data_IF_846424785929
#
_entry.id   IF_846424785929
#
_cell.length_a   1.000
_cell.length_b   1.000
_cell.length_c   1.000
_cell.angle_alpha   90.00
_cell.angle_beta   90.00
_cell.angle_gamma   90.00
#
_symmetry.space_group_name_H-M   'P 1'
#
loop_
_entity.id
_entity.type
_entity.pdbx_description
1 polymer ?
#
# COMPACT_ATOMS: atom_id res chain seq x y z
N UNK A 1 -22.19 6.97 -80.44
CA UNK A 1 -21.30 7.76 -79.61
C UNK A 1 -21.74 7.85 -78.25
N UNK A 2 -20.86 6.57 -77.47
CA UNK A 2 -21.42 6.53 -76.19
C UNK A 2 -20.01 6.54 -75.28
N UNK A 3 -20.51 7.49 -74.49
CA UNK A 3 -19.56 8.13 -73.38
C UNK A 3 -20.22 7.21 -72.17
N UNK A 4 -19.20 6.39 -71.82
CA UNK A 4 -19.60 5.78 -70.39
C UNK A 4 -18.40 6.32 -69.55
N UNK A 5 -18.79 6.72 -68.46
CA UNK A 5 -18.03 7.35 -67.12
C UNK A 5 -17.99 6.47 -66.07
N UNK A 6 -16.58 6.34 -65.69
CA UNK A 6 -16.03 5.40 -65.10
C UNK A 6 -16.50 6.29 -63.66
N UNK A 7 -17.57 5.93 -62.95
CA UNK A 7 -18.39 6.27 -61.61
C UNK A 7 -17.60 5.34 -60.42
N UNK A 8 -17.14 4.03 -60.71
CA UNK A 8 -16.57 3.10 -59.55
C UNK A 8 -15.82 3.04 -58.90
N UNK A 9 -14.75 4.03 -58.53
CA UNK A 9 -13.33 3.67 -58.34
C UNK A 9 -13.48 4.65 -56.71
N UNK A 10 -14.31 5.99 -56.68
CA UNK A 10 -14.50 6.71 -55.57
C UNK A 10 -15.36 6.10 -54.85
N UNK A 11 -16.22 5.41 -54.98
CA UNK A 11 -17.12 5.16 -53.48
C UNK A 11 -16.44 3.58 -52.82
N UNK A 12 -15.61 2.89 -53.74
CA UNK A 12 -15.01 1.83 -53.03
C UNK A 12 -14.24 2.56 -52.32
N UNK A 13 -13.24 4.17 -52.41
CA UNK A 13 -11.75 4.83 -51.85
C UNK A 13 -12.85 5.42 -50.40
N UNK A 14 -14.27 5.80 -50.68
CA UNK A 14 -14.48 6.71 -49.58
C UNK A 14 -15.29 5.63 -48.43
N UNK A 15 -15.16 4.17 -49.08
CA UNK A 15 -15.91 3.29 -48.12
C UNK A 15 -14.68 2.66 -46.92
N UNK A 16 -13.70 2.81 -47.76
CA UNK A 16 -12.19 2.22 -46.80
C UNK A 16 -11.94 3.40 -46.00
N UNK A 17 -12.12 4.31 -46.53
CA UNK A 17 -11.73 5.44 -45.29
C UNK A 17 -12.76 5.50 -44.30
N UNK A 18 -13.97 5.38 -44.19
CA UNK A 18 -14.80 5.08 -43.71
C UNK A 18 -14.73 4.23 -42.29
N UNK A 19 -14.11 2.74 -42.98
CA UNK A 19 -14.40 1.89 -42.28
C UNK A 19 -13.30 1.51 -41.28
N UNK A 20 -12.07 2.39 -41.56
CA UNK A 20 -10.50 2.51 -41.13
C UNK A 20 -10.96 3.30 -39.80
N UNK A 21 -11.76 5.23 -39.94
CA UNK A 21 -12.04 5.61 -39.10
C UNK A 21 -12.62 5.35 -38.14
N UNK A 22 -13.79 4.38 -38.58
CA UNK A 22 -14.69 3.17 -37.44
C UNK A 22 -13.90 2.37 -36.92
N UNK A 23 -13.19 1.54 -37.92
CA UNK A 23 -11.98 0.95 -36.79
C UNK A 23 -11.03 1.47 -35.83
N UNK A 24 -10.29 2.62 -36.12
CA UNK A 24 -9.83 3.38 -35.03
C UNK A 24 -10.33 3.78 -33.63
N UNK A 25 -11.63 4.19 -33.82
CA UNK A 25 -12.63 5.07 -32.90
C UNK A 25 -12.93 3.36 -32.22
N UNK A 26 -13.10 2.28 -32.65
CA UNK A 26 -13.34 1.00 -31.97
C UNK A 26 -12.41 0.90 -30.90
N UNK A 27 -11.08 1.10 -31.30
CA UNK A 27 -9.66 0.49 -30.63
C UNK A 27 -9.57 1.38 -29.45
N UNK A 28 -10.06 2.47 -29.99
CA UNK A 28 -9.89 3.74 -28.20
C UNK A 28 -10.68 3.53 -27.18
N UNK A 29 -11.99 2.75 -27.20
CA UNK A 29 -13.11 2.63 -26.46
C UNK A 29 -13.03 0.99 -26.14
N UNK A 30 -12.00 0.25 -26.80
CA UNK A 30 -12.12 -1.24 -26.32
C UNK A 30 -11.05 -1.66 -25.23
N UNK A 31 -10.15 -0.33 -24.76
CA UNK A 31 -9.27 -0.85 -23.49
C UNK A 31 -10.09 -1.51 -22.24
N UNK A 32 -9.56 -2.72 -21.60
CA UNK A 32 -10.45 -3.43 -20.62
C UNK A 32 -9.96 -2.49 -19.50
N UNK A 33 -11.11 -2.05 -18.27
CA UNK A 33 -11.03 -1.04 -17.36
C UNK A 33 -10.78 -2.43 -16.01
N UNK A 34 -9.57 -2.80 -16.67
CA UNK A 34 -8.57 -4.11 -15.43
C UNK A 34 -8.44 -2.76 -14.00
N UNK A 35 -9.30 -2.86 -13.23
CA UNK A 35 -9.09 -2.19 -11.81
C UNK A 35 -8.20 -3.38 -10.79
N UNK A 36 -7.02 -3.40 -11.09
CA UNK A 36 -5.76 -4.22 -10.78
C UNK A 36 -5.68 -3.44 -9.35
N UNK A 37 -6.39 -3.25 -8.24
CA UNK A 37 -6.28 -2.59 -6.54
C UNK A 37 -4.89 -3.28 -6.62
N UNK A 38 -3.65 -2.02 -6.50
CA UNK A 38 -2.70 -2.64 -5.82
C UNK A 38 -2.73 -3.53 -4.46
N UNK A 39 -2.44 -4.58 -4.15
CA UNK A 39 -2.33 -5.52 -3.04
C UNK A 39 -0.82 -4.78 -2.70
N UNK A 40 -0.51 -3.58 -1.64
CA UNK A 40 0.67 -3.36 -1.46
C UNK A 40 0.31 -5.17 0.13
N UNK A 41 1.72 -5.84 -0.37
CA UNK A 41 2.14 -6.65 0.80
C UNK A 41 2.41 -6.15 1.96
N UNK A 42 1.42 -6.58 3.02
CA UNK A 42 1.10 -5.82 4.26
C UNK A 42 2.44 -6.51 5.64
N UNK A 43 3.55 -6.08 6.29
CA UNK A 43 4.67 -6.96 6.63
C UNK A 43 3.60 -6.81 7.95
N UNK A 44 3.62 -8.07 9.00
CA UNK A 44 2.93 -8.59 9.88
C UNK A 44 4.02 -8.54 11.36
N UNK A 45 4.15 -7.35 11.68
CA UNK A 45 5.31 -7.42 13.09
C UNK A 45 4.70 -8.17 14.00
N UNK A 46 5.74 -9.01 14.33
CA UNK A 46 5.18 -10.14 15.65
C UNK A 46 6.24 -10.71 15.68
N UNK A 47 6.15 -10.93 17.49
CA UNK A 47 7.09 -12.24 18.39
C UNK A 47 6.70 -13.07 18.84
N UNK A 48 7.40 -13.76 19.25
CA UNK A 48 6.82 -15.37 20.44
C UNK A 48 5.80 -14.68 21.80
N UNK A 49 6.29 -13.99 22.40
CA UNK A 49 5.36 -13.43 23.13
C UNK A 49 4.96 -11.59 23.23
N UNK A 50 4.61 -11.44 24.07
CA UNK A 50 4.03 -9.49 23.98
C UNK A 50 5.03 -9.06 24.15
N UNK A 51 6.20 -9.36 24.71
CA UNK A 51 7.88 -8.99 24.74
C UNK A 51 8.40 -8.37 23.41
N UNK A 52 8.39 -9.62 22.81
CA UNK A 52 8.57 -9.90 21.50
C UNK A 52 7.82 -8.95 20.49
N UNK A 53 6.67 -8.69 20.89
CA UNK A 53 6.02 -8.52 19.82
C UNK A 53 6.10 -6.96 19.87
N UNK A 54 6.07 -5.89 20.95
CA UNK A 54 6.36 -5.21 21.18
C UNK A 54 7.72 -4.62 20.83
N UNK A 55 8.70 -5.30 20.64
CA UNK A 55 10.38 -4.83 20.20
C UNK A 55 10.27 -4.93 18.72
N UNK A 56 9.23 -5.70 18.28
CA UNK A 56 9.33 -5.83 16.92
C UNK A 56 8.07 -4.41 16.05
N UNK A 57 7.26 -4.25 16.72
CA UNK A 57 6.48 -3.07 16.83
C UNK A 57 7.66 -1.76 17.01
N UNK A 58 8.49 -1.49 17.88
CA UNK A 58 9.31 -0.58 17.94
C UNK A 58 10.20 -0.67 17.06
N UNK A 59 11.12 -1.74 16.43
CA UNK A 59 11.36 -1.45 14.91
C UNK A 59 11.01 -0.51 13.52
N UNK A 60 9.70 -0.30 13.42
CA UNK A 60 8.83 0.43 12.56
C UNK A 60 8.90 1.77 13.07
N UNK A 61 9.00 2.33 14.57
CA UNK A 61 9.13 3.34 15.34
C UNK A 61 10.72 3.54 14.70
N UNK A 62 10.59 4.55 13.46
CA UNK A 62 12.11 5.31 13.31
C UNK A 62 13.20 5.63 13.98
N UNK A 63 14.28 4.77 13.89
CA UNK A 63 15.32 4.60 14.63
C UNK A 63 15.94 6.15 15.04
N UNK A 64 15.27 6.94 14.61
CA UNK A 64 15.90 8.55 15.15
C UNK A 64 15.23 9.09 16.65
N UNK A 65 14.13 8.38 16.87
CA UNK A 65 13.69 8.63 18.49
C UNK A 65 14.45 8.03 19.67
N UNK A 66 15.26 9.17 20.60
CA UNK A 66 15.56 9.12 21.81
C UNK A 66 14.72 8.50 22.64
N UNK A 67 13.44 8.55 22.71
CA UNK A 67 12.65 8.39 23.54
C UNK A 67 11.70 7.80 23.70
N UNK A 68 12.43 6.84 24.71
CA UNK A 68 11.13 5.23 25.29
C UNK A 68 10.61 5.46 26.13
N UNK A 69 9.16 5.03 26.44
CA UNK A 69 8.33 4.96 27.44
C UNK A 69 8.35 3.41 27.56
N UNK A 70 8.93 2.86 28.84
CA UNK A 70 8.70 1.51 29.49
C UNK A 70 7.27 1.21 30.51
N UNK A 71 6.56 0.27 30.20
CA UNK A 71 5.43 -0.11 30.64
C UNK A 71 5.68 -1.51 31.24
N UNK A 72 4.79 -2.02 32.53
CA UNK A 72 4.67 -3.18 32.34
C UNK A 72 4.08 -4.30 31.72
N UNK A 73 4.96 -4.81 31.07
CA UNK A 73 3.75 -5.99 30.65
C UNK A 73 2.97 -7.15 31.10
N UNK A 74 2.77 -7.28 32.23
CA UNK A 74 2.15 -8.17 33.14
C UNK A 74 0.54 -7.58 33.06
N UNK A 75 0.19 -6.44 33.19
CA UNK A 75 -1.56 -5.73 32.55
C UNK A 75 -0.90 -4.73 31.64
N UNK A 76 -2.36 -5.17 31.33
CA UNK A 76 -2.76 -3.83 29.95
C UNK A 76 -2.76 -2.75 30.32
N UNK A 77 -3.05 -1.85 31.63
CA UNK A 77 -3.61 -0.72 31.83
C UNK A 77 -2.27 -0.30 32.11
N UNK A 78 -1.23 -0.88 32.03
CA UNK A 78 0.13 0.25 32.25
C UNK A 78 0.11 0.78 30.60
N UNK A 79 -0.12 -0.46 29.95
CA UNK A 79 0.47 0.20 28.24
C UNK A 79 -0.29 0.98 27.65
N UNK A 80 -1.97 0.94 28.10
CA UNK A 80 -2.80 1.64 27.56
C UNK A 80 -2.68 3.22 27.89
N UNK A 81 -2.59 3.19 28.68
CA UNK A 81 -2.35 4.61 29.33
C UNK A 81 -0.63 5.21 29.46
N UNK A 82 0.13 4.64 29.23
CA UNK A 82 1.33 5.27 28.72
C UNK A 82 1.63 4.87 27.01
N UNK A 83 0.85 4.60 26.40
CA UNK A 83 0.53 5.09 24.84
C UNK A 83 0.58 6.58 24.46
N UNK A 84 -0.09 7.09 25.19
CA UNK A 84 -0.18 8.97 25.25
C UNK A 84 0.27 9.77 25.66
N UNK A 85 1.77 9.25 26.65
CA UNK A 85 2.79 9.38 26.77
C UNK A 85 3.82 9.45 25.67
N UNK A 86 3.95 8.13 25.02
CA UNK A 86 4.92 7.43 24.15
C UNK A 86 4.55 8.23 22.78
N UNK A 87 3.74 8.12 22.54
CA UNK A 87 2.49 9.70 21.74
C UNK A 87 3.04 11.16 21.12
N UNK A 88 2.64 11.31 22.49
CA UNK A 88 3.43 13.32 22.80
C UNK A 88 4.56 13.10 22.78
N UNK A 89 5.68 12.33 23.10
CA UNK A 89 6.94 11.90 23.01
C UNK A 89 7.38 11.52 21.74
N UNK A 90 6.86 11.57 21.26
CA UNK A 90 7.44 10.78 19.52
C UNK A 90 8.44 9.40 19.88
N UNK A 91 7.65 9.21 21.22
CA UNK A 91 8.47 8.27 21.62
C UNK A 91 8.08 6.75 21.33
N UNK A 92 8.94 5.41 21.69
CA UNK A 92 8.68 3.69 21.32
C UNK A 92 8.51 3.52 22.91
N UNK A 93 6.76 2.67 22.95
CA UNK A 93 6.59 1.99 23.98
C UNK A 93 6.90 0.80 24.14
N UNK A 94 7.86 -0.13 25.04
CA UNK A 94 8.31 -1.00 25.20
C UNK A 94 7.75 -1.62 26.48
N UNK A 95 7.57 -3.15 26.49
CA UNK A 95 6.94 -3.55 27.49
C UNK A 95 8.25 -4.41 28.15
N UNK A 96 8.29 -4.41 29.85
CA UNK A 96 9.21 -5.41 30.33
C UNK A 96 8.66 -6.25 31.59
N UNK A 97 9.07 -7.19 32.25
CA UNK A 97 8.52 -7.46 33.23
C UNK A 97 8.33 -6.88 34.23
N UNK A 98 7.98 -7.07 35.32
CA UNK A 98 7.76 -6.44 37.25
C UNK A 98 9.20 -6.12 37.03
N UNK A 99 9.92 -7.30 37.38
CA UNK A 99 11.12 -7.96 38.19
C UNK A 99 12.13 -7.66 37.32
N UNK A 100 12.28 -7.33 36.41
CA UNK A 100 13.44 -7.74 35.15
C UNK A 100 13.37 -6.90 34.02
N UNK A 101 14.53 -6.10 33.02
CA UNK A 101 14.27 -5.85 31.68
C UNK A 101 14.52 -6.47 31.00
N UNK A 102 13.88 -7.31 30.23
CA UNK A 102 13.80 -8.12 28.94
C UNK A 102 15.20 -7.93 28.12
N UNK A 103 16.10 -9.37 27.64
CA UNK A 103 16.89 -9.03 27.32
C UNK A 103 16.31 -8.01 25.14
N UNK A 104 15.00 -9.09 25.15
CA UNK A 104 13.90 -8.44 23.78
C UNK A 104 14.23 -6.82 23.67
N UNK A 105 14.07 -5.61 24.73
CA UNK A 105 13.99 -4.53 25.26
C UNK A 105 15.26 -3.94 25.25
N UNK A 106 16.30 -4.83 25.98
CA UNK A 106 17.69 -4.12 25.69
C UNK A 106 18.09 -3.85 24.36
N UNK A 107 18.01 -4.82 23.37
CA UNK A 107 18.33 -4.43 22.44
C UNK A 107 17.94 -3.40 21.31
N UNK A 108 16.67 -2.49 21.86
CA UNK A 108 15.81 -1.63 21.51
C UNK A 108 16.73 -0.16 21.74
#
# INVERSE_FOLDING_TARGET
MSIRTKRTTKRSFAAVIAAALVASVLALVASPAGATAAVTATVRKSGTDRYATAAAAADDANVTETNFVLASGESFADGLSASGLAGALVGTLLLTQGDSLNETTLTK
#
